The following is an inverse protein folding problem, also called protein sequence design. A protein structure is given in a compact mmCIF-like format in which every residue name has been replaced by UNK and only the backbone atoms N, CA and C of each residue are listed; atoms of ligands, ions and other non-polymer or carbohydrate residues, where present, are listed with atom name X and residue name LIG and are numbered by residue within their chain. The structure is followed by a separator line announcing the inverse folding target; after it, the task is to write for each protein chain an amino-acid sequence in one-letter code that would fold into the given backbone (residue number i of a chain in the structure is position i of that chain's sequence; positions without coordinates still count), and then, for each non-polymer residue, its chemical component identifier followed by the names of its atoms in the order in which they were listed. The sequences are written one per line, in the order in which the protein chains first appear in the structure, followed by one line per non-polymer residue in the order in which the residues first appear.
data_IF_359256876070
#
_entry.id   IF_359256876070
#
_cell.length_a   1.000
_cell.length_b   1.000
_cell.length_c   1.000
_cell.angle_alpha   90.00
_cell.angle_beta   90.00
_cell.angle_gamma   90.00
#
_symmetry.space_group_name_H-M   'P 1'
#
loop_
_entity.id
_entity.type
_entity.pdbx_description
1 polymer ?
#
# COMPACT_ATOMS: atom_id res chain seq x y z
N UNK A 1 -5.48 -25.99 3.12
CA UNK A 1 -6.98 -24.78 3.57
C UNK A 1 -6.31 -23.42 4.81
N UNK A 2 -6.06 -22.84 4.44
CA UNK A 2 -5.21 -21.81 5.70
C UNK A 2 -6.03 -21.84 6.79
N UNK A 3 -5.71 -21.99 7.87
CA UNK A 3 -6.18 -21.91 9.40
C UNK A 3 -6.32 -19.97 9.53
N UNK A 4 -7.25 -19.78 10.08
CA UNK A 4 -7.52 -18.57 10.59
C UNK A 4 -6.69 -17.54 11.02
N UNK A 5 -5.69 -18.90 11.73
CA UNK A 5 -4.54 -18.12 12.36
C UNK A 5 -3.21 -17.34 11.32
N UNK A 6 -3.32 -18.45 10.66
CA UNK A 6 -2.32 -18.34 9.36
C UNK A 6 -2.55 -17.03 8.67
N UNK A 7 -4.11 -17.02 8.37
CA UNK A 7 -4.43 -16.04 7.85
C UNK A 7 -4.30 -14.41 8.33
N UNK A 8 -4.93 -14.15 9.62
CA UNK A 8 -4.20 -12.99 10.35
C UNK A 8 -2.56 -12.81 10.33
N UNK A 9 -1.60 -13.82 10.60
CA UNK A 9 -0.28 -13.51 11.06
C UNK A 9 -0.10 -13.16 8.92
N UNK A 10 -0.92 -13.85 8.09
CA UNK A 10 -0.44 -13.42 6.58
C UNK A 10 -0.59 -11.91 6.22
N UNK A 11 -1.81 -11.74 7.00
CA UNK A 11 -2.45 -10.47 6.58
C UNK A 11 -1.80 -8.89 7.23
N UNK A 12 -1.02 -9.28 8.64
CA UNK A 12 -0.36 -8.70 9.57
C UNK A 12 0.86 -8.11 9.10
N UNK A 13 1.52 -9.38 8.41
CA UNK A 13 2.98 -9.73 8.15
C UNK A 13 2.79 -8.79 6.85
N UNK A 14 3.79 -7.79 5.84
CA UNK A 14 3.92 -7.28 4.75
C UNK A 14 4.36 -8.29 4.02
N UNK A 15 5.12 -9.21 4.49
CA UNK A 15 5.01 -10.43 3.43
C UNK A 15 3.94 -11.43 2.47
N UNK A 16 3.65 -10.32 1.94
CA UNK A 16 2.11 -10.69 0.95
C UNK A 16 2.81 -10.89 -0.38
N UNK A 17 4.18 -9.97 -0.52
CA UNK A 17 4.97 -10.04 -2.20
C UNK A 17 5.93 -11.50 -2.25
N UNK A 18 6.24 -11.96 -1.02
CA UNK A 18 6.71 -13.26 -1.05
C UNK A 18 6.07 -14.76 -1.46
N UNK A 19 4.46 -14.34 -1.26
CA UNK A 19 3.78 -15.55 -1.39
C UNK A 19 3.83 -16.08 -2.40
N UNK A 20 4.33 -17.79 -2.96
CA UNK A 20 4.32 -18.18 -3.99
C UNK A 20 2.83 -17.78 -4.72
N UNK A 21 2.44 -18.40 -6.01
CA UNK A 21 1.26 -18.12 -6.31
C UNK A 21 0.03 -18.74 -6.07
N UNK A 22 0.20 -20.21 -5.41
CA UNK A 22 -1.11 -20.93 -4.80
C UNK A 22 -1.35 -20.72 -3.57
N UNK A 23 -0.28 -20.21 -2.95
CA UNK A 23 -0.61 -19.54 -1.35
C UNK A 23 -1.54 -18.05 -1.59
N UNK A 24 -0.84 -17.64 -2.80
CA UNK A 24 -2.26 -16.43 -2.75
C UNK A 24 -3.34 -16.19 -3.08
N UNK A 25 -3.58 -17.76 -4.06
CA UNK A 25 -5.28 -18.24 -4.12
C UNK A 25 -5.61 -19.00 -2.99
N UNK A 26 -5.03 -19.48 -2.30
CA UNK A 26 -5.36 -20.28 -1.05
C UNK A 26 -5.79 -19.07 0.50
N UNK A 27 -5.42 -18.03 -0.06
CA UNK A 27 -5.28 -16.42 0.79
C UNK A 27 -6.71 -15.95 0.56
N UNK A 28 -7.06 -15.73 -0.54
CA UNK A 28 -8.17 -15.06 -1.61
C UNK A 28 -9.37 -16.18 -1.31
N UNK A 29 -9.37 -17.24 -1.52
CA UNK A 29 -10.17 -18.29 -1.34
C UNK A 29 -10.61 -17.93 0.26
N UNK A 30 -10.13 -18.04 1.28
CA UNK A 30 -10.10 -18.52 2.60
C UNK A 30 -11.11 -16.40 3.10
N UNK A 31 -10.50 -15.64 2.67
CA UNK A 31 -11.04 -14.14 2.57
C UNK A 31 -12.79 -14.22 2.29
N UNK A 32 -12.69 -14.73 1.18
CA UNK A 32 -14.30 -15.00 0.33
C UNK A 32 -15.05 -15.87 1.29
N UNK A 33 -14.48 -16.81 1.85
CA UNK A 33 -15.49 -17.75 2.92
C UNK A 33 -15.52 -17.30 4.39
N UNK A 34 -14.38 -16.75 5.09
CA UNK A 34 -14.31 -16.05 6.24
C UNK A 34 -14.87 -14.35 6.78
N UNK A 35 -15.85 -14.37 7.07
CA UNK A 35 -16.19 -13.02 7.19
C UNK A 35 -15.50 -12.23 8.82
N UNK A 36 -14.88 -13.12 9.64
CA UNK A 36 -14.07 -12.87 10.39
C UNK A 36 -12.51 -12.11 9.77
N UNK A 37 -11.79 -12.98 8.92
CA UNK A 37 -10.66 -12.75 8.35
C UNK A 37 -10.92 -11.79 7.13
N UNK A 38 -12.22 -11.73 6.70
CA UNK A 38 -12.06 -10.35 5.74
C UNK A 38 -12.56 -9.01 6.29
N UNK A 39 -12.67 -9.06 7.46
CA UNK A 39 -13.08 -8.12 8.31
C UNK A 39 -11.95 -7.18 8.98
N UNK A 40 -11.19 -8.63 9.84
CA UNK A 40 -9.43 -7.76 9.95
C UNK A 40 -8.50 -7.49 8.62
N UNK A 41 -8.78 -8.15 7.28
CA UNK A 41 -7.68 -7.73 6.27
C UNK A 41 -8.27 -6.49 6.03
N UNK A 42 -9.42 -5.66 6.28
CA UNK A 42 -10.02 -4.80 5.68
C UNK A 42 -9.50 -3.78 6.78
N UNK A 43 -9.55 -4.08 8.03
CA UNK A 43 -8.93 -3.18 8.93
C UNK A 43 -7.43 -2.53 8.79
N UNK A 44 -6.87 -3.50 8.83
CA UNK A 44 -5.24 -3.61 8.68
C UNK A 44 -4.85 -2.64 7.34
N UNK A 45 -5.68 -3.32 6.33
CA UNK A 45 -5.43 -1.77 4.81
C UNK A 45 -5.89 -0.69 5.21
N UNK A 46 -6.96 -0.84 6.26
CA UNK A 46 -7.47 0.75 6.37
C UNK A 46 -6.45 1.66 6.90
N UNK A 47 -5.65 0.92 8.14
CA UNK A 47 -4.52 1.49 9.35
C UNK A 47 -3.76 1.67 8.55
N UNK A 48 -2.89 0.59 7.36
CA UNK A 48 -2.03 1.28 5.94
C UNK A 48 -1.73 2.41 5.79
N UNK A 49 -2.87 2.67 4.86
CA UNK A 49 -3.85 3.78 4.10
C UNK A 49 -3.54 5.19 5.20
N UNK A 50 -4.06 5.09 6.36
CA UNK A 50 -4.44 5.96 7.16
C UNK A 50 -2.84 6.30 7.28
N UNK A 51 -1.99 5.64 8.11
CA UNK A 51 -0.16 5.94 8.09
C UNK A 51 -0.17 6.21 6.91
N UNK A 52 -0.25 6.05 5.61
CA UNK A 52 0.50 6.58 4.13
C UNK A 52 0.15 7.75 4.52
N UNK A 53 -1.48 7.92 4.27
CA UNK A 53 -2.01 9.75 4.11
C UNK A 53 -1.00 10.49 5.11
N UNK A 54 -0.96 10.36 6.50
CA UNK A 54 -0.76 11.36 7.64
C UNK A 54 0.90 11.37 6.83
N UNK A 55 1.89 10.25 6.54
CA UNK A 55 3.29 10.16 6.33
C UNK A 55 3.39 11.03 4.96
N UNK A 56 2.07 11.04 4.13
CA UNK A 56 2.42 11.71 2.75
C UNK A 56 2.68 13.06 3.23
N UNK A 57 1.22 13.74 4.26
CA UNK A 57 0.69 14.98 4.40
C UNK A 57 2.44 15.17 4.95
N UNK A 58 3.10 14.43 5.89
CA UNK A 58 4.04 15.34 6.90
C UNK A 58 5.23 15.11 6.09
N UNK A 59 5.63 14.51 4.52
CA UNK A 59 6.60 14.73 3.29
C UNK A 59 6.39 15.26 2.68
N UNK A 60 5.08 16.26 1.94
CA UNK A 60 5.11 17.66 2.22
C UNK A 60 6.36 18.90 2.47
N UNK A 61 7.01 18.29 2.27
CA UNK A 61 8.02 19.13 2.75
C UNK A 61 8.44 20.06 1.79
N UNK A 62 7.89 21.54 1.60
CA UNK A 62 7.92 23.09 1.16
C UNK A 62 9.48 22.76 0.24
N UNK A 63 10.52 22.37 0.41
CA UNK A 63 11.70 22.17 -0.61
C UNK A 63 11.42 21.63 -1.32
N UNK A 64 10.76 20.04 -1.53
CA UNK A 64 10.40 19.24 -2.85
C UNK A 64 9.24 19.39 -3.73
N UNK A 65 9.22 20.71 -3.68
CA UNK A 65 7.61 21.54 -4.15
C UNK A 65 8.16 22.47 -4.87
N UNK A 66 9.37 23.15 -4.18
CA UNK A 66 10.33 23.90 -4.51
C UNK A 66 11.08 23.63 -5.83
N UNK A 67 11.75 22.23 -5.69
CA UNK A 67 12.86 21.52 -6.46
C UNK A 67 11.74 21.11 -7.68
N UNK A 68 10.63 20.50 -7.71
CA UNK A 68 9.40 19.95 -9.17
C UNK A 68 9.31 21.67 -9.35
N UNK A 69 8.76 22.66 -8.91
CA UNK A 69 8.57 23.94 -10.11
C UNK A 69 9.63 24.45 -10.38
N UNK A 70 11.27 24.66 -9.85
CA UNK A 70 12.25 24.69 -10.92
C UNK A 70 12.37 24.09 -12.10
N UNK A 71 12.46 22.68 -11.64
CA UNK A 71 12.37 21.52 -12.64
C UNK A 71 11.62 21.44 -13.81
N UNK A 72 10.28 22.33 -13.67
CA UNK A 72 9.28 22.51 -14.63
C UNK A 72 9.55 23.43 -15.22
N UNK A 73 9.51 25.12 -14.95
CA UNK A 73 10.14 26.20 -15.70
C UNK A 73 11.30 25.68 -16.09
N UNK A 74 12.12 24.96 -15.93
CA UNK A 74 13.57 24.94 -16.70
C UNK A 74 13.14 23.56 -17.94
N UNK A 75 12.41 23.07 -17.90
CA UNK A 75 11.96 22.45 -19.18
C UNK A 75 11.43 23.37 -20.21
N UNK A 76 10.46 24.17 -19.45
CA UNK A 76 9.87 24.95 -20.58
C UNK A 76 10.21 26.13 -21.27
N UNK A 77 10.97 26.41 -20.45
CA UNK A 77 12.36 27.61 -21.08
C UNK A 77 13.32 27.25 -22.11
N UNK A 78 13.24 25.38 -21.99
CA UNK A 78 14.16 24.90 -23.23
C UNK A 78 13.65 24.08 -24.38
N UNK A 79 12.37 24.61 -24.28
CA UNK A 79 11.28 23.91 -25.47
C UNK A 79 10.95 24.70 -26.82
N UNK A 80 11.18 26.12 -26.09
CA UNK A 80 10.76 27.01 -27.34
C UNK A 80 12.28 27.76 -28.42
N UNK A 81 13.11 26.40 -29.10
CA UNK A 81 13.63 26.68 -30.17
C UNK A 81 13.38 26.34 -31.66
#
# INVERSE_FOLDING_TARGET
MLKCREVSRLVASDDVVDLGLFKRLELRLHLMMCRHCSGYAAQIRGLGDGAREVADRETCLPERLDEIERKIIDRTQHTDH
#
